data_IF_448749551933
#
_entry.id   IF_448749551933
#
_cell.length_a   1.000
_cell.length_b   1.000
_cell.length_c   1.000
_cell.angle_alpha   90.00
_cell.angle_beta   90.00
_cell.angle_gamma   90.00
#
_symmetry.space_group_name_H-M   'P 1'
#
loop_
_entity.id
_entity.type
_entity.pdbx_description
1 polymer ?
#
# COMPACT_ATOMS: atom_id res chain seq x y z
N UNK A 1 -3.30 -1.54 -8.21
CA UNK A 1 -3.52 -0.85 -7.04
C UNK A 1 -2.20 -0.96 -6.08
N UNK A 2 -1.46 -1.89 -6.12
CA UNK A 2 0.33 -1.94 -5.43
C UNK A 2 1.12 -1.06 -6.39
N UNK A 3 0.91 -0.74 -7.64
CA UNK A 3 2.11 -0.06 -8.59
C UNK A 3 2.28 1.05 -8.11
N UNK A 4 1.48 1.89 -7.89
CA UNK A 4 1.69 3.09 -7.94
C UNK A 4 1.80 3.30 -6.43
N UNK A 5 1.36 2.47 -5.51
CA UNK A 5 1.59 2.42 -3.96
C UNK A 5 3.39 2.29 -3.90
N UNK A 6 4.29 1.17 -4.61
CA UNK A 6 5.74 0.92 -4.62
C UNK A 6 5.87 2.74 -5.33
N UNK A 7 5.58 3.31 -6.18
CA UNK A 7 5.66 4.58 -7.04
C UNK A 7 6.28 5.78 -5.75
N UNK A 8 4.65 5.78 -4.93
CA UNK A 8 5.12 6.75 -3.28
C UNK A 8 5.60 6.14 -2.61
N UNK A 9 5.58 5.16 -2.40
CA UNK A 9 7.11 4.53 -1.13
C UNK A 9 8.54 4.46 -2.15
N UNK A 10 8.94 4.29 -2.82
CA UNK A 10 10.12 4.72 -3.67
C UNK A 10 10.40 6.45 -3.54
N UNK A 11 8.98 7.69 -3.60
CA UNK A 11 9.54 8.69 -3.46
C UNK A 11 9.81 8.91 -1.89
N UNK A 12 9.20 8.42 -1.00
CA UNK A 12 9.08 8.45 0.35
C UNK A 12 10.76 8.17 0.85
N UNK A 13 10.56 6.69 0.31
CA UNK A 13 12.46 6.06 0.50
C UNK A 13 13.72 7.00 0.35
N UNK A 14 13.62 7.94 -0.67
CA UNK A 14 14.30 9.04 -1.03
C UNK A 14 14.26 10.17 -0.70
N UNK A 15 12.88 10.96 -0.67
CA UNK A 15 13.01 11.95 -0.31
C UNK A 15 12.57 12.89 1.27
N UNK A 16 11.76 11.75 1.85
CA UNK A 16 10.93 12.10 3.19
C UNK A 16 12.13 12.20 4.05
N UNK A 17 11.76 13.70 4.81
CA UNK A 17 13.02 14.34 5.67
C UNK A 17 13.01 13.79 6.73
N UNK A 18 12.47 12.99 7.77
CA UNK A 18 12.66 11.88 8.48
C UNK A 18 13.23 10.36 8.76
N UNK A 19 14.53 9.81 8.64
CA UNK A 19 14.76 8.94 9.06
C UNK A 19 14.03 7.92 9.18
N UNK A 20 13.05 8.01 10.45
CA UNK A 20 12.07 6.75 10.49
C UNK A 20 11.20 6.22 9.38
N UNK A 21 10.69 7.61 8.71
CA UNK A 21 10.03 7.47 7.71
C UNK A 21 10.48 7.02 6.18
N UNK A 22 11.70 6.91 6.12
CA UNK A 22 12.21 6.72 4.62
C UNK A 22 12.60 5.13 5.24
N UNK A 23 13.06 4.24 6.05
CA UNK A 23 12.91 3.17 6.81
C UNK A 23 11.65 2.58 6.85
N UNK A 24 11.16 3.49 7.08
CA UNK A 24 9.70 2.21 6.93
C UNK A 24 9.17 2.51 5.75
N UNK A 25 8.75 3.28 4.42
CA UNK A 25 9.04 3.30 3.46
C UNK A 25 9.42 2.00 2.60
N UNK A 26 10.46 1.60 2.59
CA UNK A 26 11.87 1.05 2.12
C UNK A 26 11.50 -0.39 2.72
N UNK A 27 10.90 -0.48 4.13
CA UNK A 27 11.05 -2.24 4.34
C UNK A 27 9.09 -2.43 3.79
N UNK A 28 8.27 -1.24 4.07
CA UNK A 28 7.45 -1.70 3.50
C UNK A 28 6.99 -1.93 2.07
N UNK A 29 7.79 -1.22 0.65
CA UNK A 29 7.97 -1.35 -0.19
C UNK A 29 8.37 -3.26 -0.73
N UNK A 30 9.67 -3.35 -0.12
CA UNK A 30 10.32 -4.45 -0.28
C UNK A 30 9.02 -5.59 0.62
N UNK A 31 8.19 -5.52 1.46
CA UNK A 31 7.13 -6.58 1.84
C UNK A 31 5.88 -6.13 0.57
N UNK A 32 5.71 -4.80 0.18
CA UNK A 32 4.76 -5.24 -1.14
C UNK A 32 5.54 -5.75 -2.82
N UNK A 33 6.79 -5.82 -2.89
CA UNK A 33 7.30 -6.52 -4.09
C UNK A 33 7.16 -8.05 -3.55
N UNK A 34 7.09 -8.43 -2.34
CA UNK A 34 7.19 -10.20 -2.36
C UNK A 34 5.92 -10.22 -2.43
N UNK A 35 4.84 -9.47 -1.86
CA UNK A 35 3.82 -9.75 -1.98
C UNK A 35 3.21 -10.01 -3.21
N UNK A 36 3.52 -9.67 -4.55
CA UNK A 36 3.48 -9.24 -5.68
C UNK A 36 3.98 -10.50 -6.15
N UNK A 37 4.77 -11.04 -6.20
CA UNK A 37 5.72 -12.43 -6.48
C UNK A 37 4.64 -13.27 -5.70
N UNK A 38 3.93 -13.29 -4.91
CA UNK A 38 3.19 -14.58 -4.33
C UNK A 38 2.12 -14.39 -4.78
N UNK A 39 0.99 -13.25 -5.24
CA UNK A 39 -0.09 -13.17 -5.79
C UNK A 39 0.04 -13.45 -7.04
N UNK A 40 0.79 -13.61 -7.71
CA UNK A 40 0.88 -13.35 -10.02
C UNK A 40 0.51 -14.90 -10.35
N UNK A 41 1.47 -15.81 -8.61
CA UNK A 41 0.97 -17.59 -9.35
C UNK A 41 -0.39 -17.76 -8.86
N UNK A 42 -1.07 -17.23 -7.93
CA UNK A 42 -2.56 -17.71 -7.57
C UNK A 42 -3.38 -16.89 -9.01
N UNK A 43 -2.90 -15.59 -9.65
CA UNK A 43 -3.87 -15.47 -10.40
C UNK A 43 -3.57 -16.04 -11.87
N UNK A 44 -2.78 -16.65 -12.14
CA UNK A 44 -1.72 -17.85 -13.16
C UNK A 44 -2.95 -19.33 -13.08
N UNK A 45 -2.97 -19.51 -11.32
CA UNK A 45 -3.65 -21.10 -11.33
C UNK A 45 -5.18 -20.88 -11.28
N UNK A 46 -5.77 -19.22 -11.26
CA UNK A 46 -6.73 -19.10 -11.26
C UNK A 46 -7.30 -19.14 -12.40
N UNK A 47 -6.15 -18.93 -13.99
CA UNK A 47 -6.81 -18.42 -15.58
C UNK A 47 -7.33 -16.95 -15.48
N UNK A 48 -6.85 -16.33 -14.31
CA UNK A 48 -6.50 -14.62 -14.65
C UNK A 48 -5.81 -14.46 -15.30
N UNK A 49 -5.77 -12.98 -15.98
CA UNK A 49 -4.68 -12.18 -16.58
C UNK A 49 -3.90 -11.83 -15.19
N UNK A 50 -2.57 -11.51 -15.85
CA UNK A 50 -1.87 -10.57 -14.70
C UNK A 50 -1.70 -8.93 -15.23
N UNK A 51 -2.98 -8.60 -15.93
CA UNK A 51 -3.33 -7.41 -16.30
C UNK A 51 -3.47 -6.51 -15.34
N UNK A 52 -3.52 -5.11 -15.18
CA UNK A 52 -4.24 -4.44 -14.06
C UNK A 52 -5.77 -4.44 -14.70
N UNK A 53 -6.67 -4.95 -14.22
CA UNK A 53 -8.20 -4.55 -15.13
C UNK A 53 -8.75 -3.63 -14.35
N UNK A 54 -7.82 -2.55 -13.25
CA UNK A 54 -8.37 -1.31 -13.06
C UNK A 54 -7.51 -0.62 -13.92
N UNK A 55 -6.65 -0.41 -14.38
CA UNK A 55 -5.86 0.77 -15.43
C UNK A 55 -6.88 1.40 -15.37
N UNK A 56 -6.28 2.74 -15.31
CA UNK A 56 -7.38 4.03 -15.75
C UNK A 56 -8.44 4.08 -14.74
N UNK A 57 -8.80 3.24 -14.03
CA UNK A 57 -9.82 3.87 -13.08
C UNK A 57 -9.53 4.10 -11.34
N UNK A 58 -9.79 5.17 -10.64
CA UNK A 58 -9.70 5.21 -9.69
C UNK A 58 -10.82 4.60 -8.61
N UNK A 59 -10.00 4.04 -7.58
CA UNK A 59 -10.58 2.83 -6.45
C UNK A 59 -10.27 3.41 -5.26
N UNK A 60 -11.53 3.41 -4.34
CA UNK A 60 -11.16 4.08 -3.01
C UNK A 60 -9.80 3.24 -2.21
N UNK A 61 -9.16 4.06 -1.78
CA UNK A 61 -7.08 3.54 -1.44
C UNK A 61 -6.42 3.18 -2.20
N UNK A 62 -6.56 3.87 -3.44
CA UNK A 62 -5.70 3.18 -4.28
C UNK A 62 -4.57 4.58 -4.71
N UNK A 63 -3.39 4.74 -4.61
CA UNK A 63 -2.78 5.80 -4.95
C UNK A 63 -3.28 6.26 -6.38
N UNK A 64 -3.64 7.52 -6.57
CA UNK A 64 -3.52 8.10 -8.01
C UNK A 64 -2.92 8.57 -8.65
N UNK A 65 -2.78 8.82 -9.80
CA UNK A 65 -1.74 9.77 -10.32
C UNK A 65 -1.44 11.65 -10.08
N UNK A 66 -2.54 11.77 -9.48
CA UNK A 66 -2.76 13.49 -9.15
C UNK A 66 -2.17 13.06 -7.68
N UNK A 67 -2.27 11.93 -6.75
CA UNK A 67 -1.31 11.92 -5.34
C UNK A 67 -0.27 11.88 -6.16
N UNK A 68 0.43 10.86 -6.89
CA UNK A 68 2.01 11.26 -7.44
C UNK A 68 2.19 12.38 -7.80
N UNK A 69 1.47 13.12 -8.88
CA UNK A 69 1.90 14.39 -8.97
C UNK A 69 1.96 15.53 -7.95
N UNK A 70 1.21 15.71 -6.94
CA UNK A 70 1.30 16.19 -5.88
C UNK A 70 2.60 15.74 -4.71
N UNK A 71 2.46 14.46 -4.48
CA UNK A 71 3.70 13.90 -3.66
C UNK A 71 5.44 14.94 -4.75
N UNK A 72 5.46 14.54 -6.11
CA UNK A 72 6.69 15.06 -6.51
C UNK A 72 6.72 16.53 -6.51
N UNK A 73 5.92 17.03 -6.45
CA UNK A 73 5.78 18.39 -6.33
C UNK A 73 5.89 19.11 -4.79
N UNK A 74 5.70 18.66 -3.72
CA UNK A 74 5.54 19.04 -2.48
C UNK A 74 7.02 18.22 -1.71
N UNK A 75 7.52 18.80 -1.18
CA UNK A 75 9.08 18.48 -0.14
C UNK A 75 8.47 18.99 1.41
N UNK A 76 9.60 18.62 2.26
CA UNK A 76 9.60 18.46 3.55
C UNK A 76 8.14 18.20 3.94
N UNK A 77 7.92 18.66 5.37
CA UNK A 77 6.39 18.37 6.01
C UNK A 77 5.11 18.27 5.07
N UNK A 78 5.05 18.71 4.11
CA UNK A 78 4.09 19.17 2.97
C UNK A 78 4.75 17.36 2.42
N UNK A 79 5.46 17.60 2.11
CA UNK A 79 5.50 15.81 0.94
C UNK A 79 5.20 14.81 2.67
N UNK A 80 5.74 14.81 3.84
CA UNK A 80 5.55 13.70 4.23
C UNK A 80 4.02 13.61 4.70
N UNK A 81 3.55 14.64 5.02
CA UNK A 81 1.99 14.68 5.32
C UNK A 81 1.20 14.17 3.73
N UNK A 82 1.57 14.24 2.87
CA UNK A 82 0.92 13.88 1.66
C UNK A 82 1.09 12.07 1.68
N UNK A 83 2.46 11.57 1.84
CA UNK A 83 2.91 10.12 1.99
C UNK A 83 2.14 9.44 3.01
N UNK A 84 1.95 10.01 4.21
CA UNK A 84 1.23 9.49 5.47
C UNK A 84 -0.12 8.91 5.15
N UNK A 85 -0.85 10.17 4.47
CA UNK A 85 -2.39 9.86 4.71
C UNK A 85 -2.50 8.97 2.91
N UNK A 86 -1.59 9.43 2.15
CA UNK A 86 -1.78 8.38 0.78
C UNK A 86 -1.67 7.04 1.04
N UNK A 87 -0.14 6.65 2.12
CA UNK A 87 -0.04 4.91 2.77
C UNK A 87 -1.17 4.38 3.74
N UNK A 88 -1.90 5.38 4.44
CA UNK A 88 -2.63 4.80 5.73
C UNK A 88 -3.97 4.49 4.31
N UNK A 89 -4.09 5.16 3.88
CA UNK A 89 -5.97 4.99 2.99
C UNK A 89 -5.31 3.65 1.95
N UNK A 90 -4.46 3.34 1.40
CA UNK A 90 -3.96 2.94 1.05
C UNK A 90 -3.98 1.07 1.73
N UNK A 91 -3.00 0.82 2.66
CA UNK A 91 -3.02 0.11 3.75
C UNK A 91 -4.41 -0.52 4.25
N UNK A 92 -5.42 0.53 4.85
CA UNK A 92 -6.60 0.40 5.35
C UNK A 92 -7.44 -0.46 4.32
N UNK A 93 -7.87 0.31 3.20
CA UNK A 93 -8.28 -0.24 2.15
C UNK A 93 -7.97 -1.80 1.73
N UNK A 94 -6.80 -2.26 1.18
CA UNK A 94 -6.22 -3.06 1.32
C UNK A 94 -5.98 -4.17 1.73
N UNK A 95 -6.04 -3.49 3.21
CA UNK A 95 -6.80 -4.93 4.27
C UNK A 95 -8.22 -5.17 4.09
N UNK A 96 -9.31 -4.24 3.69
CA UNK A 96 -10.62 -4.63 3.41
C UNK A 96 -11.10 -5.14 2.86
N UNK A 97 -10.24 -4.93 1.63
CA UNK A 97 -9.76 -6.07 0.34
C UNK A 97 -9.85 -7.43 0.79
N UNK A 98 -8.75 -7.51 1.47
CA UNK A 98 -8.19 -9.35 1.87
C UNK A 98 -9.25 -9.66 3.00
N UNK A 99 -9.86 -8.47 3.79
CA UNK A 99 -10.76 -9.43 4.86
C UNK A 99 -12.14 -10.13 3.58
N UNK A 100 -12.57 -9.45 2.82
CA UNK A 100 -13.58 -9.70 1.77
C UNK A 100 -13.12 -10.72 1.44
N UNK A 101 -11.87 -11.21 0.71
CA UNK A 101 -11.64 -12.48 -0.09
C UNK A 101 -11.52 -13.80 1.33
N UNK A 102 -11.33 -13.36 2.59
CA UNK A 102 -11.39 -14.62 3.26
C UNK A 102 -13.12 -14.58 3.83
N UNK A 103 -14.15 -13.65 3.43
CA UNK A 103 -15.33 -13.96 4.18
C UNK A 103 -15.71 -14.69 2.63
N UNK A 104 -15.74 -14.01 1.60
CA UNK A 104 -16.30 -14.38 0.27
C UNK A 104 -15.74 -15.17 -0.36
N UNK A 105 -14.95 -14.95 -0.76
CA UNK A 105 -13.64 -16.31 -1.25
C UNK A 105 -14.64 -17.75 -1.53
N UNK A 106 -13.85 -18.49 -2.44
CA UNK A 106 -14.30 -20.01 -2.37
C UNK A 106 -12.71 -20.89 -2.37
N UNK A 107 -11.51 -20.28 -2.79
CA UNK A 107 -10.14 -20.36 -2.79
C UNK A 107 -9.52 -20.86 -1.34
N UNK A 108 -9.32 -22.04 -0.86
CA UNK A 108 -8.19 -22.30 0.19
C UNK A 108 -6.91 -21.02 0.77
N UNK A 109 -5.85 -21.53 -0.62
CA UNK A 109 -4.80 -20.41 -0.95
C UNK A 109 -5.13 -19.37 -1.32
N UNK A 110 -6.46 -18.60 -1.97
CA UNK A 110 -6.38 -17.16 -1.65
C UNK A 110 -6.80 -16.98 -0.49
N UNK A 111 -7.62 -17.46 0.44
CA UNK A 111 -8.30 -16.88 1.57
C UNK A 111 -6.83 -17.14 2.78
N UNK A 112 -5.67 -17.96 2.96
CA UNK A 112 -4.64 -17.78 3.44
C UNK A 112 -3.67 -16.76 3.06
N UNK A 113 -3.62 -16.72 1.52
CA UNK A 113 -2.64 -15.47 1.52
C UNK A 113 -3.48 -14.03 1.92
N UNK A 114 -5.11 -14.08 1.50
CA UNK A 114 -5.76 -13.11 2.57
C UNK A 114 -5.45 -12.57 3.68
N UNK A 115 -5.72 -13.74 4.97
CA UNK A 115 -5.25 -13.54 5.85
C UNK A 115 -3.83 -12.90 6.45
N UNK A 116 -2.77 -13.55 5.82
CA UNK A 116 -1.46 -12.75 5.86
C UNK A 116 -1.78 -11.17 5.27
N UNK A 117 -2.38 -11.02 4.45
CA UNK A 117 -2.30 -9.44 3.99
C UNK A 117 -2.79 -8.67 5.02
N UNK A 118 -3.86 -9.26 5.65
CA UNK A 118 -3.98 -8.48 6.68
C UNK A 118 -3.31 -8.19 8.24
N UNK A 119 -2.61 -9.17 8.27
CA UNK A 119 -1.56 -8.97 9.35
C UNK A 119 -0.69 -8.55 9.16
N UNK A 120 -0.15 -7.93 7.61
CA UNK A 120 0.72 -7.55 7.15
C UNK A 120 0.05 -5.69 7.26
N UNK A 121 -0.90 -5.92 6.81
CA UNK A 121 -1.41 -4.15 6.44
C UNK A 121 -1.41 -3.72 7.91
N UNK A 122 -2.24 -4.35 8.97
CA UNK A 122 -2.36 -4.47 10.18
C UNK A 122 -1.24 -3.81 11.43
N UNK A 123 0.04 -4.39 10.86
CA UNK A 123 1.06 -4.45 11.35
C UNK A 123 1.67 -2.90 10.52
N UNK A 124 1.31 -2.65 9.58
CA UNK A 124 2.20 -1.43 9.28
C UNK A 124 1.23 -0.66 9.26
N UNK A 125 0.11 -0.48 9.58
CA UNK A 125 -0.71 0.79 9.90
C UNK A 125 -0.48 1.49 11.80
N UNK A 126 0.21 0.08 12.37
CA UNK A 126 0.76 0.09 13.37
C UNK A 126 1.84 1.13 13.48
N UNK A 127 2.63 0.82 12.73
CA UNK A 127 3.76 1.27 12.90
C UNK A 127 3.20 2.70 12.15
N UNK A 128 3.19 3.25 11.32
CA UNK A 128 2.98 4.54 10.44
C UNK A 128 2.11 5.41 11.14
N UNK A 129 0.77 5.11 11.92
CA UNK A 129 0.33 5.58 13.33
C UNK A 129 1.74 6.14 14.56
N UNK A 130 2.64 5.36 14.68
CA UNK A 130 3.83 5.81 15.42
C UNK A 130 4.54 6.44 15.17
N UNK A 131 4.85 6.79 13.25
CA UNK A 131 5.97 7.36 12.92
C UNK A 131 6.01 9.14 13.49
N UNK A 132 7.10 9.46 13.86
CA UNK A 132 6.88 11.23 13.74
C UNK A 132 6.19 11.93 12.87
N UNK A 133 5.40 13.01 12.94
CA UNK A 133 4.50 13.13 12.09
C UNK A 133 2.99 13.29 11.89
N UNK A 134 2.43 11.95 12.58
CA UNK A 134 1.87 10.72 12.29
C UNK A 134 0.54 12.05 12.96
N UNK A 135 0.44 11.90 14.09
CA UNK A 135 -0.76 12.67 14.39
C UNK A 135 -1.01 14.06 13.82
N UNK A 136 -0.10 14.72 13.33
CA UNK A 136 -0.20 16.07 12.93
C UNK A 136 -0.82 15.84 11.35
N UNK A 137 -0.54 15.05 10.33
CA UNK A 137 -0.95 14.24 9.41
C UNK A 137 -2.06 13.84 9.51
N UNK A 138 -2.80 12.90 10.42
CA UNK A 138 -3.21 12.01 10.38
C UNK A 138 -4.31 12.31 11.26
N UNK A 139 -4.83 13.35 12.02
CA UNK A 139 -5.59 14.29 12.74
C UNK A 139 -6.22 14.85 12.32
#
# INVERSE_FOLDING_TARGET
MNEKALALLTLAADRATEPRLRAFATRLHSGQEAELGRLRPLLARMGLPDTDVHAGHDMPGMVTEADLEAARAAEGAAFDRLFLTGIRDHLRHSAQVSRSEITAGARADAKQLAAALVTAREAALTELEGLPGAAQALG
#
